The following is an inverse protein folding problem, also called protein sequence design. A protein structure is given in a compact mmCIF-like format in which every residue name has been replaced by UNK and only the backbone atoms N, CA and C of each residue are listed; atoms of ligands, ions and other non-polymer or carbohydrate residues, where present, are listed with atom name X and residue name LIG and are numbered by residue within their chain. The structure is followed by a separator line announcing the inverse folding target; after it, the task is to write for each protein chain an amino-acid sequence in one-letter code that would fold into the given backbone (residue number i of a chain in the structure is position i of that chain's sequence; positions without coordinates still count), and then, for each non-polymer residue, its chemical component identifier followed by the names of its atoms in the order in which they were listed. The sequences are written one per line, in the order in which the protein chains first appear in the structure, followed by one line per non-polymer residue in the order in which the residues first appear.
data_IF_476501551738
#
_entry.id   IF_476501551738
#
_cell.length_a   1.000
_cell.length_b   1.000
_cell.length_c   1.000
_cell.angle_alpha   90.00
_cell.angle_beta   90.00
_cell.angle_gamma   90.00
#
_symmetry.space_group_name_H-M   'P 1'
#
loop_
_entity.id
_entity.type
_entity.pdbx_description
1 polymer ?
#
# COMPACT_ATOMS: atom_id res chain seq x y z
N UNK A 1 21.21 11.86 40.46
CA UNK A 1 19.82 11.11 40.29
C UNK A 1 20.25 10.54 38.66
N UNK A 2 20.34 9.21 38.93
CA UNK A 2 20.19 8.87 37.48
C UNK A 2 19.27 8.48 36.68
N UNK A 3 19.02 9.39 35.35
CA UNK A 3 17.80 8.79 34.54
C UNK A 3 17.68 7.64 33.57
N UNK A 4 16.75 6.54 34.08
CA UNK A 4 16.90 5.29 33.80
C UNK A 4 15.99 5.43 32.60
N UNK A 5 16.78 5.53 31.14
CA UNK A 5 15.89 5.31 29.70
C UNK A 5 15.45 4.14 29.32
N UNK A 6 14.50 3.72 29.11
CA UNK A 6 14.18 2.12 28.20
C UNK A 6 14.62 2.32 26.56
N UNK A 7 15.97 1.78 26.77
CA UNK A 7 16.24 1.75 25.23
C UNK A 7 15.60 0.87 24.13
N UNK A 8 14.59 -0.14 24.69
CA UNK A 8 13.73 -0.26 23.79
C UNK A 8 12.47 0.54 23.07
N UNK A 9 12.14 1.45 24.17
CA UNK A 9 11.35 2.59 23.56
C UNK A 9 12.02 3.38 23.02
N UNK A 10 13.27 4.17 22.96
CA UNK A 10 14.16 4.64 22.13
C UNK A 10 14.13 3.91 20.23
N UNK A 11 14.61 3.06 20.74
CA UNK A 11 14.50 2.52 19.25
C UNK A 11 13.26 2.34 18.78
N UNK A 12 12.20 1.63 19.54
CA UNK A 12 10.69 1.60 18.83
C UNK A 12 10.90 3.09 18.15
N UNK A 13 11.18 4.38 18.95
CA UNK A 13 10.28 5.46 18.13
C UNK A 13 11.19 6.41 17.14
N UNK A 14 12.79 5.15 17.02
CA UNK A 14 13.22 5.82 16.07
C UNK A 14 13.08 4.69 14.85
N UNK A 15 12.51 4.16 14.81
CA UNK A 15 12.21 3.27 14.19
C UNK A 15 10.96 3.18 13.43
N UNK A 16 10.05 3.77 14.13
CA UNK A 16 8.53 4.43 13.53
C UNK A 16 8.86 5.88 12.81
N UNK A 17 10.39 6.29 13.18
CA UNK A 17 10.61 7.44 12.27
C UNK A 17 10.72 7.58 11.15
N UNK A 18 11.98 6.44 10.91
CA UNK A 18 12.70 5.88 10.21
C UNK A 18 11.28 5.45 9.13
N UNK A 19 10.38 4.90 9.24
CA UNK A 19 9.22 4.03 8.58
C UNK A 19 8.07 5.04 8.10
N UNK A 20 7.99 6.40 8.77
CA UNK A 20 7.35 7.29 8.08
C UNK A 20 8.50 8.18 7.30
N UNK A 21 9.68 8.16 7.27
CA UNK A 21 10.11 8.94 6.27
C UNK A 21 10.34 8.34 5.04
N UNK A 22 10.43 7.29 4.71
CA UNK A 22 10.43 6.26 4.25
C UNK A 22 9.00 6.28 3.11
N UNK A 23 8.20 6.16 4.12
CA UNK A 23 6.53 6.10 3.64
C UNK A 23 6.54 7.64 2.79
N UNK A 24 7.13 8.38 3.28
CA UNK A 24 6.69 10.17 2.78
C UNK A 24 7.30 9.82 1.53
N UNK A 25 8.89 9.67 1.53
CA UNK A 25 9.54 9.25 0.71
C UNK A 25 9.55 8.10 -0.83
N UNK A 26 8.61 7.62 -0.70
CA UNK A 26 7.73 6.59 -1.45
C UNK A 26 6.93 6.97 -1.92
N UNK A 27 5.52 8.11 -1.32
CA UNK A 27 4.60 9.06 -1.97
C UNK A 27 5.30 9.52 -3.04
N UNK A 28 6.98 10.55 -2.63
CA UNK A 28 7.14 11.28 -3.78
C UNK A 28 7.50 11.06 -4.60
N UNK A 29 8.74 9.30 -4.36
CA UNK A 29 9.07 8.84 -6.04
C UNK A 29 8.03 8.00 -6.56
N UNK A 30 7.04 7.27 -5.77
CA UNK A 30 6.04 6.10 -6.83
C UNK A 30 4.38 7.22 -7.15
N UNK A 31 4.52 8.16 -6.86
CA UNK A 31 3.44 8.95 -7.11
C UNK A 31 2.12 8.55 -6.57
N UNK A 32 1.64 7.59 -6.23
CA UNK A 32 0.68 6.61 -5.61
C UNK A 32 1.11 5.97 -4.07
N UNK A 33 0.23 6.37 -2.89
CA UNK A 33 0.20 5.76 -1.73
C UNK A 33 -0.22 4.15 -2.15
N UNK A 34 -0.53 3.47 -0.58
CA UNK A 34 -1.11 2.22 -0.89
C UNK A 34 -2.29 1.83 -1.00
N UNK A 35 -2.85 3.07 -0.99
CA UNK A 35 -4.19 3.63 -0.71
C UNK A 35 -4.62 3.81 -1.85
N UNK A 36 -4.45 4.25 -2.71
CA UNK A 36 -4.28 4.52 -4.31
C UNK A 36 -4.52 3.16 -5.11
N UNK A 37 -2.92 2.40 -5.08
CA UNK A 37 -2.80 1.23 -5.32
C UNK A 37 -4.12 0.11 -5.03
N UNK A 38 -4.55 -0.28 -3.60
CA UNK A 38 -5.86 -0.81 -3.52
C UNK A 38 -6.98 -0.26 -4.19
N UNK A 39 -7.28 0.98 -4.25
CA UNK A 39 -8.17 1.78 -4.99
C UNK A 39 -8.31 0.64 -6.85
N UNK A 40 -6.81 1.13 -7.19
CA UNK A 40 -6.60 1.04 -8.47
C UNK A 40 -6.88 -0.11 -8.68
N UNK A 41 -6.52 -1.23 -8.25
CA UNK A 41 -6.28 -2.78 -8.30
C UNK A 41 -8.02 -3.01 -8.02
N UNK A 42 -8.80 -2.64 -7.03
CA UNK A 42 -9.83 -3.02 -7.14
C UNK A 42 -10.82 -2.59 -8.39
N UNK A 43 -10.69 -1.16 -8.95
CA UNK A 43 -11.04 -1.23 -10.05
C UNK A 43 -10.83 -1.48 -11.12
N UNK A 44 -9.35 -2.61 -11.60
CA UNK A 44 -8.86 -3.10 -12.24
C UNK A 44 -10.24 -4.58 -12.50
N UNK A 45 -10.26 -5.23 -11.47
CA UNK A 45 -10.60 -6.00 -10.53
C UNK A 45 -12.17 -6.55 -11.07
N UNK A 46 -12.99 -4.69 -10.87
CA UNK A 46 -14.58 -4.66 -11.03
C UNK A 46 -14.37 -4.53 -12.79
N UNK A 47 -13.77 -3.83 -13.49
CA UNK A 47 -13.66 -4.09 -15.27
C UNK A 47 -13.22 -5.10 -15.81
N UNK A 48 -12.22 -6.15 -15.02
CA UNK A 48 -12.04 -7.71 -15.50
C UNK A 48 -13.28 -8.53 -15.23
N UNK A 49 -14.19 -8.36 -13.53
CA UNK A 49 -15.16 -9.22 -13.88
C UNK A 49 -16.24 -8.74 -14.85
N UNK A 50 -16.72 -7.21 -15.08
CA UNK A 50 -17.88 -6.50 -15.64
C UNK A 50 -17.25 -7.18 -17.91
N UNK A 51 -16.32 -6.79 -17.65
CA UNK A 51 -15.70 -7.68 -19.37
C UNK A 51 -16.27 -9.73 -19.09
N UNK A 52 -15.68 -10.18 -18.31
CA UNK A 52 -16.19 -11.07 -17.88
C UNK A 52 -17.41 -11.86 -18.09
N UNK A 53 -18.38 -11.16 -17.65
CA UNK A 53 -19.46 -11.12 -17.51
C UNK A 53 -20.33 -10.55 -18.85
N UNK A 54 -19.72 -10.10 -19.30
CA UNK A 54 -20.30 -9.65 -20.80
C UNK A 54 -19.91 -10.53 -21.69
N UNK A 55 -18.72 -11.24 -21.41
CA UNK A 55 -18.04 -12.51 -22.70
C UNK A 55 -19.92 -12.88 -22.83
N UNK A 56 -19.55 -12.81 -24.34
CA UNK A 56 -20.52 -14.41 -25.15
C UNK A 56 -19.91 -15.31 -25.99
N UNK A 57 -19.94 -16.34 -25.60
CA UNK A 57 -19.27 -17.56 -26.23
C UNK A 57 -19.96 -17.40 -27.46
N UNK A 58 -18.83 -16.98 -28.49
CA UNK A 58 -18.79 -17.28 -29.82
C UNK A 58 -19.06 -18.67 -29.90
N UNK A 59 -20.20 -19.59 -31.24
CA UNK A 59 -19.87 -20.89 -31.43
C UNK A 59 -18.51 -21.74 -31.46
N UNK A 60 -17.56 -20.98 -31.64
CA UNK A 60 -16.60 -21.81 -32.93
C UNK A 60 -14.92 -21.94 -31.66
N UNK A 61 -15.31 -21.71 -30.15
CA UNK A 61 -14.26 -22.54 -29.35
C UNK A 61 -14.08 -23.40 -28.77
#
# INVERSE_FOLDING_TARGET
MAEIINLNKARKARAKAIARTEADANRTRHGRTKAEKARDAAEAERKARALDQAKRERPED
#
